data_IF_755882569323
#
_entry.id   IF_755882569323
#
_cell.length_a   1.000
_cell.length_b   1.000
_cell.length_c   1.000
_cell.angle_alpha   90.00
_cell.angle_beta   90.00
_cell.angle_gamma   90.00
#
_symmetry.space_group_name_H-M   'P 1'
#
loop_
_entity.id
_entity.type
_entity.pdbx_description
1 polymer ?
#
# COMPACT_ATOMS: atom_id res chain seq x y z
N UNK A 1 43.12 -8.69 -31.51
CA UNK A 1 43.79 -7.42 -31.36
C UNK A 1 42.80 -6.79 -29.83
N UNK A 2 43.38 -5.96 -29.15
CA UNK A 2 42.10 -5.22 -28.30
C UNK A 2 42.12 -3.78 -28.59
N UNK A 3 40.64 -3.66 -28.98
CA UNK A 3 39.86 -2.34 -29.80
C UNK A 3 40.42 -0.98 -28.68
N UNK A 4 41.38 -0.16 -29.12
CA UNK A 4 42.06 1.07 -28.35
C UNK A 4 40.96 2.17 -28.64
N UNK A 5 40.81 3.39 -28.03
CA UNK A 5 40.24 4.74 -28.35
C UNK A 5 40.81 5.34 -29.08
N UNK A 6 40.69 6.42 -29.41
CA UNK A 6 41.33 7.41 -30.09
C UNK A 6 42.31 8.23 -29.74
N UNK A 7 42.79 7.88 -27.98
CA UNK A 7 44.06 8.23 -27.03
C UNK A 7 44.77 7.26 -26.76
N UNK A 8 44.76 6.53 -28.05
CA UNK A 8 45.49 4.86 -27.78
C UNK A 8 45.25 4.09 -26.35
N UNK A 9 44.09 4.02 -25.28
CA UNK A 9 43.49 3.41 -24.37
C UNK A 9 42.79 2.28 -24.93
N UNK A 10 42.93 0.75 -24.30
CA UNK A 10 42.23 -0.23 -24.50
C UNK A 10 40.93 -0.22 -24.06
N UNK A 11 39.98 -0.40 -24.79
CA UNK A 11 38.58 -0.71 -24.70
C UNK A 11 38.48 -1.84 -24.05
N UNK A 12 37.72 -2.11 -22.76
CA UNK A 12 37.08 -3.64 -22.43
C UNK A 12 35.87 -4.32 -23.29
N UNK A 13 35.70 -5.62 -23.23
CA UNK A 13 34.21 -5.71 -23.82
C UNK A 13 32.78 -4.93 -23.74
N UNK A 14 32.05 -4.73 -24.37
CA UNK A 14 31.00 -3.86 -24.28
C UNK A 14 31.43 -1.98 -24.57
N UNK A 15 32.50 -2.02 -24.16
CA UNK A 15 32.80 -0.63 -24.28
C UNK A 15 33.59 -0.20 -25.59
N UNK A 16 33.09 1.12 -26.17
CA UNK A 16 32.65 1.67 -27.49
C UNK A 16 33.11 3.29 -27.41
N UNK A 17 34.09 3.59 -28.57
CA UNK A 17 34.26 5.33 -28.40
C UNK A 17 33.40 5.56 -29.72
N UNK A 18 31.66 6.65 -29.76
CA UNK A 18 31.55 6.94 -31.00
C UNK A 18 32.23 7.97 -31.47
N UNK A 19 31.36 8.08 -32.91
CA UNK A 19 32.45 9.16 -33.39
C UNK A 19 32.24 10.64 -32.91
N UNK A 20 30.62 10.87 -32.04
CA UNK A 20 31.40 12.31 -31.95
C UNK A 20 31.95 12.10 -30.78
N UNK A 21 32.74 11.66 -29.89
CA UNK A 21 33.81 11.57 -29.01
C UNK A 21 33.15 11.04 -27.56
N UNK A 22 31.83 10.53 -27.35
CA UNK A 22 31.56 10.07 -26.56
C UNK A 22 31.97 8.87 -26.06
N UNK A 23 31.72 7.90 -25.29
CA UNK A 23 32.13 6.40 -24.76
C UNK A 23 30.51 5.73 -24.61
N UNK A 24 30.31 4.09 -25.19
CA UNK A 24 29.22 3.62 -25.13
C UNK A 24 29.75 2.27 -24.66
N UNK A 25 28.80 2.15 -23.60
CA UNK A 25 28.88 0.80 -22.51
C UNK A 25 27.74 0.10 -23.25
N UNK A 26 28.05 -0.87 -24.23
CA UNK A 26 26.60 -2.03 -23.86
C UNK A 26 26.70 -3.21 -23.24
N UNK A 27 25.39 -3.51 -22.59
CA UNK A 27 25.60 -4.97 -21.95
C UNK A 27 24.62 -5.62 -22.32
N UNK A 28 23.91 -6.60 -21.86
CA UNK A 28 22.90 -7.54 -21.86
C UNK A 28 22.15 -6.90 -20.38
N UNK A 29 20.81 -7.23 -19.66
CA UNK A 29 20.46 -7.48 -18.72
C UNK A 29 20.24 -9.11 -18.59
N UNK A 30 20.66 -9.84 -17.46
CA UNK A 30 20.30 -11.31 -17.15
C UNK A 30 19.19 -11.57 -16.87
N UNK A 31 18.20 -10.54 -16.44
CA UNK A 31 16.79 -10.86 -16.05
C UNK A 31 15.89 -10.56 -16.89
N UNK A 32 16.04 -9.52 -17.54
CA UNK A 32 14.93 -9.36 -18.87
C UNK A 32 15.85 -9.74 -20.25
N UNK A 33 16.63 -10.22 -20.19
CA UNK A 33 17.35 -10.46 -21.37
C UNK A 33 17.40 -9.43 -22.59
N UNK A 34 17.24 -8.23 -22.26
CA UNK A 34 17.00 -7.15 -22.65
C UNK A 34 18.40 -6.14 -23.02
N UNK A 35 18.85 -5.49 -24.39
CA UNK A 35 20.14 -5.36 -24.64
C UNK A 35 20.23 -3.71 -24.08
N UNK A 36 21.03 -3.54 -23.39
CA UNK A 36 21.11 -1.96 -22.92
C UNK A 36 22.19 -1.26 -23.33
N UNK A 37 22.44 0.24 -23.05
CA UNK A 37 23.83 0.76 -23.34
C UNK A 37 23.68 2.60 -22.41
N UNK A 38 24.48 2.43 -21.75
CA UNK A 38 25.05 3.75 -21.06
C UNK A 38 25.89 4.58 -21.76
N UNK A 39 25.96 5.79 -21.69
CA UNK A 39 26.59 7.13 -22.26
C UNK A 39 27.43 7.95 -21.53
N UNK A 40 29.08 8.27 -21.42
CA UNK A 40 29.35 8.99 -20.54
C UNK A 40 30.78 9.80 -21.92
N UNK A 41 30.80 11.19 -21.48
CA UNK A 41 31.90 11.86 -22.03
C UNK A 41 33.33 11.49 -21.96
N UNK A 42 33.55 10.81 -20.76
CA UNK A 42 34.82 10.38 -20.49
C UNK A 42 34.86 8.99 -20.58
N UNK A 43 35.80 8.50 -20.51
CA UNK A 43 36.09 6.65 -20.31
C UNK A 43 36.11 6.10 -18.67
N UNK A 44 36.63 7.36 -18.00
CA UNK A 44 36.90 7.35 -16.32
C UNK A 44 35.47 6.86 -15.50
N UNK A 45 34.72 7.71 -16.65
CA UNK A 45 32.93 8.17 -15.81
C UNK A 45 32.12 6.89 -16.49
N UNK A 46 32.37 6.53 -17.50
CA UNK A 46 31.46 5.18 -18.18
C UNK A 46 32.34 3.98 -17.37
N UNK A 47 33.74 3.62 -16.86
CA UNK A 47 34.00 2.85 -16.23
C UNK A 47 33.68 2.67 -14.45
N UNK A 48 33.43 3.62 -14.45
CA UNK A 48 32.06 4.49 -12.81
C UNK A 48 30.90 3.47 -12.73
N UNK A 49 30.51 3.61 -13.62
CA UNK A 49 28.68 3.42 -14.69
C UNK A 49 28.86 1.61 -14.96
N UNK A 50 29.89 1.60 -15.39
CA UNK A 50 30.04 0.02 -15.98
C UNK A 50 30.28 -0.84 -14.46
N UNK A 51 30.95 -0.58 -13.32
CA UNK A 51 31.30 -1.08 -12.53
C UNK A 51 30.07 -0.98 -11.15
N UNK A 52 28.95 0.21 -11.70
CA UNK A 52 27.84 -0.11 -10.93
C UNK A 52 26.84 -1.01 -11.15
N UNK A 53 26.59 -0.74 -12.74
CA UNK A 53 26.36 -2.12 -13.46
C UNK A 53 26.28 -3.54 -13.24
N UNK A 54 27.80 -4.00 -13.46
CA UNK A 54 28.03 -5.22 -12.73
C UNK A 54 27.48 -5.51 -11.49
N UNK A 55 27.56 -4.58 -10.52
CA UNK A 55 27.51 -4.74 -9.72
C UNK A 55 25.93 -5.15 -8.80
N UNK A 56 25.43 -3.99 -9.73
CA UNK A 56 23.63 -4.42 -9.87
C UNK A 56 23.48 -5.73 -10.46
N UNK A 57 23.77 -5.92 -11.52
CA UNK A 57 23.45 -7.42 -12.32
C UNK A 57 23.53 -8.26 -11.67
N UNK A 58 25.20 -8.21 -10.35
CA UNK A 58 25.99 -9.59 -9.21
C UNK A 58 24.79 -9.48 -8.47
N UNK A 59 24.18 -8.47 -7.83
CA UNK A 59 22.89 -8.31 -7.10
C UNK A 59 21.42 -8.85 -7.92
N UNK A 60 21.45 -9.07 -8.93
CA UNK A 60 20.41 -9.64 -9.65
C UNK A 60 19.16 -8.62 -9.53
N UNK A 61 19.85 -7.45 -9.48
CA UNK A 61 19.00 -6.03 -9.98
C UNK A 61 18.55 -5.77 -11.14
N UNK A 62 17.29 -5.31 -11.97
CA UNK A 62 17.19 -5.35 -12.81
C UNK A 62 17.65 -3.46 -13.43
N UNK A 63 18.33 -3.54 -14.65
CA UNK A 63 19.35 -2.69 -15.00
C UNK A 63 18.61 -1.66 -16.54
N UNK A 64 17.64 -2.40 -16.18
CA UNK A 64 16.55 -1.44 -17.31
C UNK A 64 16.66 -0.29 -17.20
N UNK A 65 16.35 0.63 -17.84
CA UNK A 65 16.56 2.02 -17.72
C UNK A 65 14.64 2.43 -17.49
N UNK A 66 13.51 2.18 -17.88
CA UNK A 66 12.69 2.04 -18.12
C UNK A 66 11.73 1.89 -16.06
N UNK A 67 12.24 0.10 -15.87
CA UNK A 67 12.32 -0.12 -14.36
C UNK A 67 12.70 1.39 -13.34
N UNK A 68 13.71 1.54 -13.73
CA UNK A 68 14.37 3.08 -12.74
C UNK A 68 13.41 3.98 -13.36
N UNK A 69 12.25 4.36 -13.55
CA UNK A 69 11.38 5.47 -13.48
C UNK A 69 10.05 5.36 -12.92
N UNK A 70 10.38 3.78 -12.40
CA UNK A 70 9.00 3.12 -11.53
C UNK A 70 8.79 4.41 -10.40
N UNK A 71 7.75 5.02 -10.34
CA UNK A 71 7.56 6.09 -9.12
C UNK A 71 6.69 4.52 -8.40
N UNK A 72 6.79 5.70 -6.95
CA UNK A 72 6.00 4.59 -5.87
C UNK A 72 4.35 4.38 -6.31
N UNK A 73 3.75 5.37 -6.87
CA UNK A 73 2.13 5.23 -7.01
C UNK A 73 2.26 3.69 -8.04
N UNK A 74 2.92 3.82 -9.23
CA UNK A 74 3.14 2.92 -10.02
C UNK A 74 3.60 1.44 -9.12
N UNK A 75 4.06 1.56 -8.46
CA UNK A 75 4.58 0.56 -7.66
C UNK A 75 3.52 -0.10 -6.54
N UNK A 76 3.06 0.77 -6.32
CA UNK A 76 1.56 0.44 -5.72
C UNK A 76 0.10 -0.25 -6.56
N UNK A 77 0.11 0.47 -7.59
CA UNK A 77 -0.82 -0.07 -8.38
C UNK A 77 -0.26 -1.54 -8.98
N UNK A 78 0.68 -1.58 -9.25
CA UNK A 78 0.92 -3.21 -9.19
C UNK A 78 0.86 -4.00 -8.51
N UNK A 79 1.41 -3.68 -7.39
CA UNK A 79 0.91 -4.47 -5.90
C UNK A 79 -0.72 -4.53 -5.70
N UNK A 80 -1.49 -3.73 -5.81
CA UNK A 80 -2.92 -3.74 -5.85
C UNK A 80 -3.45 -4.46 -7.13
N UNK A 81 -2.92 -5.10 -8.29
CA UNK A 81 -3.26 -5.72 -8.70
C UNK A 81 -2.93 -7.16 -9.09
N UNK A 82 -2.03 -7.66 -8.01
CA UNK A 82 -1.93 -8.84 -7.99
C UNK A 82 -3.04 -9.54 -6.52
N UNK A 83 -3.58 -8.58 -5.88
CA UNK A 83 -4.30 -8.77 -4.61
C UNK A 83 -5.81 -9.38 -4.85
N UNK A 84 -6.31 -10.53 -4.46
CA UNK A 84 -7.06 -10.86 -4.53
C UNK A 84 -8.15 -10.63 -3.21
N UNK A 85 -8.65 -9.53 -3.54
CA UNK A 85 -9.18 -8.95 -1.96
C UNK A 85 -10.76 -8.36 -2.47
N UNK A 86 -11.80 -7.97 -1.45
CA UNK A 86 -12.87 -7.79 -2.03
C UNK A 86 -12.99 -6.73 -2.46
N UNK A 87 -13.66 -6.20 -3.09
CA UNK A 87 -14.09 -5.07 -4.04
C UNK A 87 -13.98 -3.57 -2.91
N UNK A 88 -14.57 -3.66 -1.65
CA UNK A 88 -14.74 -2.75 -0.82
C UNK A 88 -13.73 -2.19 -0.23
N UNK A 89 -12.54 -3.58 0.51
CA UNK A 89 -11.32 -3.39 0.53
C UNK A 89 -10.47 -2.49 -0.09
N UNK A 90 -10.37 -2.90 -1.41
CA UNK A 90 -9.68 -2.57 -2.47
C UNK A 90 -10.20 -0.66 -2.52
N UNK A 91 -10.93 -0.85 -2.40
CA UNK A 91 -11.49 0.92 -2.90
C UNK A 91 -11.23 1.47 -1.44
N UNK A 92 -11.13 1.08 -0.50
CA UNK A 92 -10.78 1.89 0.74
C UNK A 92 -9.28 2.02 0.78
N UNK A 93 -8.69 0.85 0.41
CA UNK A 93 -7.09 1.15 0.52
C UNK A 93 -6.76 2.12 -0.68
N UNK A 94 -7.37 2.18 -1.90
CA UNK A 94 -7.24 3.10 -3.42
C UNK A 94 -8.01 4.79 -2.41
N UNK A 95 -7.99 4.77 -1.77
CA UNK A 95 -8.83 6.00 -1.13
C UNK A 95 -7.80 6.73 -0.22
N UNK A 96 -7.40 5.65 0.61
CA UNK A 96 -6.07 5.75 1.69
C UNK A 96 -4.93 6.51 0.96
N UNK A 97 -4.58 5.90 0.24
CA UNK A 97 -3.43 5.99 -0.57
C UNK A 97 -3.82 7.47 -1.42
N UNK A 98 -4.89 7.38 -2.03
CA UNK A 98 -4.73 9.04 -3.35
C UNK A 98 -5.17 10.00 -1.79
N UNK A 99 -5.17 9.81 -0.35
CA UNK A 99 -5.89 10.92 0.24
C UNK A 99 -4.42 11.29 1.09
N UNK A 100 -3.53 10.16 1.28
CA UNK A 100 -2.74 10.61 1.93
C UNK A 100 -0.84 10.63 1.53
N UNK A 101 -1.10 9.32 0.31
CA UNK A 101 0.17 9.08 0.30
C UNK A 101 0.66 9.37 -1.57
N UNK A 102 -0.47 9.70 -2.69
CA UNK A 102 -0.07 9.82 -3.66
C UNK A 102 0.60 11.55 -4.26
N UNK A 103 -0.14 12.27 -3.63
CA UNK A 103 0.52 13.47 -3.76
C UNK A 103 1.83 14.02 -2.68
N UNK A 104 1.98 12.70 -2.05
CA UNK A 104 3.31 13.18 -0.92
C UNK A 104 4.34 12.09 -1.47
N UNK A 105 4.47 11.05 -1.27
CA UNK A 105 5.45 10.00 -1.32
C UNK A 105 4.95 9.89 -2.78
N UNK A 106 4.08 9.56 -2.94
CA UNK A 106 3.44 8.68 -4.16
C UNK A 106 4.18 8.76 -5.91
N UNK A 107 4.79 10.24 -5.59
CA UNK A 107 5.89 10.80 -7.07
C UNK A 107 7.29 10.32 -7.06
N UNK A 108 7.49 9.82 -6.13
CA UNK A 108 9.36 9.68 -5.71
C UNK A 108 9.40 8.37 -6.49
N UNK A 109 10.86 8.14 -6.96
CA UNK A 109 10.78 6.86 -7.64
C UNK A 109 11.40 5.85 -6.55
N UNK A 110 10.79 4.92 -7.06
CA UNK A 110 11.35 3.33 -6.23
C UNK A 110 12.90 3.64 -5.73
N UNK A 111 13.73 3.65 -6.75
CA UNK A 111 14.71 3.59 -6.96
C UNK A 111 15.73 5.09 -5.81
N UNK A 112 15.11 5.99 -5.70
CA UNK A 112 15.62 6.90 -4.99
C UNK A 112 14.75 6.80 -3.53
N UNK A 113 13.84 6.27 -3.69
CA UNK A 113 13.20 5.91 -1.85
C UNK A 113 14.24 6.15 -1.03
N UNK A 114 14.28 6.71 0.27
CA UNK A 114 14.90 5.93 1.53
C UNK A 114 13.77 6.09 2.34
N UNK A 115 14.48 5.20 3.54
CA UNK A 115 13.57 5.25 5.06
C UNK A 115 13.36 6.88 5.56
N UNK A 116 14.24 7.52 5.34
CA UNK A 116 13.95 9.21 6.02
C UNK A 116 12.97 9.42 5.55
N UNK A 117 12.35 9.29 4.30
CA UNK A 117 11.13 9.77 3.10
C UNK A 117 10.24 9.15 3.95
N UNK A 118 9.87 7.94 5.00
CA UNK A 118 9.17 7.15 5.21
C UNK A 118 9.03 7.77 6.93
N UNK A 119 9.98 7.76 7.77
CA UNK A 119 10.08 8.14 8.91
C UNK A 119 9.88 9.88 9.00
N UNK A 120 10.08 10.39 7.81
CA UNK A 120 9.70 12.50 8.11
C UNK A 120 7.89 12.23 7.80
N UNK A 121 7.69 11.41 6.46
CA UNK A 121 6.23 11.21 6.32
C UNK A 121 5.34 10.77 7.34
N UNK A 122 5.65 9.71 8.21
CA UNK A 122 5.07 9.45 9.37
C UNK A 122 4.96 10.59 10.69
N UNK A 123 6.34 10.94 11.09
CA UNK A 123 6.25 12.02 11.74
C UNK A 123 5.26 12.77 11.47
N UNK A 124 5.44 13.51 10.54
CA UNK A 124 4.39 14.61 10.09
C UNK A 124 2.80 14.42 10.42
N UNK A 125 2.36 12.95 10.04
CA UNK A 125 1.41 12.62 10.04
C UNK A 125 0.92 12.54 11.60
N UNK A 126 2.01 12.21 12.44
CA UNK A 126 1.96 12.00 13.82
C UNK A 126 1.88 13.28 14.72
N UNK A 127 2.10 14.33 13.99
CA UNK A 127 1.99 15.89 14.36
C UNK A 127 0.82 16.25 14.51
N UNK A 128 0.22 15.64 12.85
CA UNK A 128 -1.55 16.22 12.67
C UNK A 128 -2.18 15.41 13.41
N UNK A 129 -1.75 14.62 14.71
CA UNK A 129 -2.73 14.04 15.51
C UNK A 129 -3.19 12.72 15.18
N UNK A 130 -2.99 12.12 14.04
CA UNK A 130 -3.21 11.00 13.41
C UNK A 130 -2.89 9.65 14.06
N UNK A 131 -4.08 8.72 14.72
CA UNK A 131 -4.15 7.99 15.52
C UNK A 131 -3.21 6.45 14.93
N UNK A 132 -2.21 6.08 16.01
CA UNK A 132 -1.22 4.87 15.61
C UNK A 132 -1.88 3.97 14.54
N UNK A 133 -3.32 3.47 14.61
CA UNK A 133 -3.92 2.77 13.76
C UNK A 133 -3.92 3.16 12.00
N UNK A 134 -4.48 4.50 12.06
CA UNK A 134 -4.15 4.89 11.05
C UNK A 134 -2.72 5.41 10.05
N UNK A 135 -1.76 5.44 11.12
CA UNK A 135 -0.71 5.19 10.38
C UNK A 135 0.09 3.49 9.92
N UNK A 136 -0.12 2.86 10.65
CA UNK A 136 -0.17 1.11 10.78
C UNK A 136 -0.86 0.78 9.56
N UNK A 137 -2.12 1.41 9.05
CA UNK A 137 -2.98 0.68 7.70
C UNK A 137 -1.86 1.68 6.61
N UNK A 138 -1.39 2.76 6.64
CA UNK A 138 -0.99 3.30 5.26
C UNK A 138 0.79 2.63 5.54
N UNK A 139 1.47 2.28 6.68
CA UNK A 139 2.25 1.09 6.49
C UNK A 139 1.91 0.02 5.97
N UNK A 140 0.83 -0.63 6.13
CA UNK A 140 0.75 -1.82 5.47
C UNK A 140 0.62 -1.76 4.23
N UNK A 141 0.21 -0.51 3.42
CA UNK A 141 0.14 -0.62 1.94
C UNK A 141 1.54 -0.30 1.31
N UNK A 142 2.44 0.62 2.04
CA UNK A 142 3.82 0.92 1.59
C UNK A 142 4.65 -0.06 1.90
N UNK A 143 4.79 -0.76 2.94
CA UNK A 143 5.80 -1.88 3.17
C UNK A 143 5.55 -3.65 1.89
N UNK A 144 4.34 -3.88 2.01
CA UNK A 144 4.27 -4.92 1.09
C UNK A 144 4.39 -4.38 -0.90
N UNK A 145 4.25 -3.12 -1.24
CA UNK A 145 4.19 -2.98 -2.22
C UNK A 145 5.89 -2.96 -1.85
N UNK A 146 6.63 -2.24 -1.35
CA UNK A 146 8.10 -2.24 -1.47
C UNK A 146 8.72 -3.73 -1.24
N UNK A 147 8.04 -4.65 -0.61
CA UNK A 147 8.36 -5.97 -0.54
C UNK A 147 8.47 -6.81 -2.14
N UNK A 148 7.63 -6.06 -3.03
CA UNK A 148 7.16 -6.51 -4.18
C UNK A 148 8.30 -5.88 -5.06
N UNK A 149 8.93 -4.61 -4.98
CA UNK A 149 9.75 -4.18 -5.53
C UNK A 149 11.57 -5.12 -5.62
N UNK A 150 11.45 -5.43 -3.93
CA UNK A 150 12.64 -6.09 -4.02
C UNK A 150 12.66 -7.77 -4.44
N UNK A 151 11.39 -8.47 -4.69
CA UNK A 151 11.22 -9.84 -4.89
C UNK A 151 11.36 -9.26 -6.44
N UNK A 152 10.69 -8.41 -7.55
CA UNK A 152 10.90 -8.06 -8.70
C UNK A 152 12.47 -7.52 -8.99
N UNK A 153 13.70 -7.48 -7.77
CA UNK A 153 14.62 -7.13 -8.36
C UNK A 153 14.62 -5.79 -8.83
N UNK A 154 13.73 -4.64 -8.31
CA UNK A 154 14.07 -3.45 -8.46
C UNK A 154 14.48 -2.37 -7.55
N UNK A 155 14.95 -2.81 -6.33
CA UNK A 155 15.62 -2.44 -5.46
C UNK A 155 15.99 -3.92 -4.22
N UNK A 156 17.20 -3.42 -3.61
CA UNK A 156 17.80 -4.78 -2.63
C UNK A 156 17.25 -4.65 -1.18
N UNK A 157 16.80 -4.03 -0.88
CA UNK A 157 16.10 -4.12 0.45
C UNK A 157 14.75 -2.76 0.67
N UNK A 158 13.92 -2.96 1.10
CA UNK A 158 12.64 -2.87 1.87
C UNK A 158 13.52 -1.35 2.56
N UNK A 159 13.48 -0.36 1.87
CA UNK A 159 13.40 1.20 3.00
C UNK A 159 12.02 1.19 4.08
N UNK A 160 11.20 0.63 3.97
CA UNK A 160 10.07 0.66 4.85
C UNK A 160 10.12 -0.22 5.74
N UNK A 161 10.14 -1.43 5.64
CA UNK A 161 10.95 -2.49 7.14
C UNK A 161 11.80 -1.75 7.74
N UNK A 162 10.67 -2.01 9.10
CA UNK A 162 10.97 -1.44 10.87
C UNK A 162 10.60 0.22 11.29
N UNK A 163 9.82 0.84 10.23
CA UNK A 163 10.02 2.11 10.20
C UNK A 163 8.72 2.59 10.81
N UNK A 164 7.38 1.13 11.25
CA UNK A 164 6.57 1.87 11.97
C UNK A 164 6.83 2.94 13.13
N UNK A 165 7.69 2.58 13.93
CA UNK A 165 7.50 2.82 15.43
C UNK A 165 6.42 3.12 16.26
N UNK A 166 6.54 4.22 17.30
CA UNK A 166 5.19 4.37 17.66
C UNK A 166 4.73 5.46 17.47
N UNK A 167 4.71 5.98 16.04
CA UNK A 167 4.12 7.17 15.52
C UNK A 167 2.22 6.87 15.47
N UNK A 168 1.70 8.30 16.01
CA UNK A 168 0.60 8.58 16.25
C UNK A 168 0.03 8.63 17.34
N UNK A 169 -1.22 9.05 17.88
CA UNK A 169 -1.96 9.00 19.23
C UNK A 169 -2.06 7.28 19.57
N UNK A 170 -2.06 7.11 21.00
CA UNK A 170 -2.77 5.71 21.38
C UNK A 170 -3.90 5.67 20.94
N UNK A 171 -4.45 4.52 20.67
CA UNK A 171 -5.25 3.72 20.85
C UNK A 171 -6.49 4.29 22.07
N UNK A 172 -7.47 5.24 22.08
CA UNK A 172 -8.47 5.45 23.18
C UNK A 172 -9.09 4.00 23.50
N UNK A 173 -8.94 3.49 24.83
CA UNK A 173 -9.75 2.63 25.40
C UNK A 173 -11.16 2.79 25.30
N UNK A 174 -11.76 1.49 24.37
CA UNK A 174 -13.72 1.96 23.72
C UNK A 174 -13.70 0.76 25.14
N UNK A 175 -14.32 1.70 26.12
CA UNK A 175 -15.78 1.27 27.20
C UNK A 175 -16.43 0.58 26.67
N UNK A 176 -17.31 -0.65 27.02
CA UNK A 176 -18.66 -0.88 27.16
C UNK A 176 -19.61 -0.03 27.72
N UNK A 177 -20.49 -0.33 27.34
CA UNK A 177 -21.83 0.14 28.31
C UNK A 177 -22.34 -0.68 29.03
N UNK A 178 -22.31 -0.23 30.45
CA UNK A 178 -23.07 -0.73 31.55
C UNK A 178 -24.89 -1.08 31.59
N UNK A 179 -24.87 -2.38 32.02
CA UNK A 179 -26.02 -2.66 32.12
C UNK A 179 -27.05 -1.62 32.83
N UNK A 180 -26.72 -0.44 33.78
CA UNK A 180 -27.19 0.18 33.82
C UNK A 180 -27.31 1.77 32.93
N UNK A 181 -26.52 1.65 32.39
CA UNK A 181 -26.16 3.04 31.03
C UNK A 181 -27.07 2.17 30.14
N UNK A 182 -26.89 0.79 29.55
CA UNK A 182 -28.10 0.31 28.74
C UNK A 182 -29.20 0.75 28.99
N UNK A 183 -29.79 0.42 30.26
CA UNK A 183 -31.11 0.46 30.84
C UNK A 183 -31.45 2.14 30.67
N UNK A 184 -30.35 2.90 30.67
CA UNK A 184 -30.84 4.63 30.94
C UNK A 184 -31.41 4.91 29.42
N UNK A 185 -30.44 4.23 28.78
CA UNK A 185 -30.17 4.62 26.90
C UNK A 185 -31.93 4.15 26.43
N UNK A 186 -32.21 3.10 26.45
CA UNK A 186 -33.42 2.28 26.56
C UNK A 186 -34.39 3.11 26.70
N UNK A 187 -34.69 3.61 28.08
CA UNK A 187 -35.50 4.23 28.44
C UNK A 187 -35.40 5.69 27.58
N UNK A 188 -34.32 6.37 27.66
CA UNK A 188 -34.61 7.50 26.50
C UNK A 188 -34.76 7.39 25.66
N UNK A 189 -34.72 6.50 24.68
CA UNK A 189 -34.65 6.24 23.11
C UNK A 189 -36.56 5.70 23.33
N UNK A 190 -37.22 5.12 24.36
CA UNK A 190 -38.36 4.76 24.08
C UNK A 190 -39.42 6.01 24.24
N UNK A 191 -38.88 6.78 25.39
CA UNK A 191 -39.42 8.67 25.54
C UNK A 191 -39.54 9.39 24.42
N UNK A 192 -38.63 9.19 23.22
CA UNK A 192 -38.53 9.83 22.38
C UNK A 192 -39.10 9.67 21.04
N UNK A 193 -40.08 10.74 20.67
CA UNK A 193 -40.68 10.75 19.44
C UNK A 193 -39.58 10.71 17.89
N UNK A 194 -38.44 11.06 18.32
CA UNK A 194 -37.34 10.84 17.32
C UNK A 194 -36.59 9.61 17.19
N UNK A 195 -36.54 9.29 18.33
CA UNK A 195 -35.80 7.69 18.23
C UNK A 195 -36.57 6.61 18.34
N UNK A 196 -37.49 6.51 18.85
CA UNK A 196 -39.14 5.69 19.16
C UNK A 196 -38.50 4.28 18.30
N UNK A 197 -38.85 4.56 16.84
CA UNK A 197 -38.87 3.66 15.69
C UNK A 197 -37.73 3.10 15.38
N UNK A 198 -36.46 3.44 16.56
CA UNK A 198 -35.23 2.83 16.33
C UNK A 198 -34.94 1.54 17.29
N UNK A 199 -36.05 1.72 18.31
CA UNK A 199 -35.93 1.05 19.93
C UNK A 199 -35.92 -0.76 19.43
N UNK A 200 -36.81 -1.25 18.97
CA UNK A 200 -36.80 -2.48 18.56
C UNK A 200 -35.44 -3.38 18.12
N UNK A 201 -35.01 -2.45 17.06
CA UNK A 201 -33.55 -2.19 16.15
C UNK A 201 -32.26 -2.60 17.58
N UNK A 202 -32.58 -1.47 18.53
CA UNK A 202 -31.57 -1.80 19.57
C UNK A 202 -31.49 -2.80 20.81
N UNK A 203 -33.31 -2.94 20.67
CA UNK A 203 -33.26 -4.15 21.56
C UNK A 203 -33.03 -5.55 21.21
N UNK A 204 -33.10 -5.66 19.94
CA UNK A 204 -32.35 -6.95 19.50
C UNK A 204 -30.79 -6.83 19.27
N UNK A 205 -30.04 -5.65 18.71
CA UNK A 205 -28.49 -5.63 18.68
C UNK A 205 -27.94 -5.98 20.57
N UNK A 206 -28.41 -5.24 21.72
CA UNK A 206 -28.26 -5.71 22.81
C UNK A 206 -28.68 -6.95 23.21
N UNK A 207 -29.52 -7.39 22.82
CA UNK A 207 -30.15 -8.98 23.47
C UNK A 207 -29.24 -9.81 23.19
N UNK A 208 -28.71 -9.70 21.69
CA UNK A 208 -28.49 -10.35 20.69
C UNK A 208 -26.80 -10.37 20.12
N UNK A 209 -26.53 -9.37 20.62
CA UNK A 209 -24.65 -8.90 20.37
C UNK A 209 -24.62 -8.59 19.13
N UNK A 210 -25.40 -8.18 18.24
CA UNK A 210 -25.37 -8.04 17.36
C UNK A 210 -24.62 -7.02 16.39
N UNK A 211 -23.96 -6.58 15.00
CA UNK A 211 -23.62 -5.38 14.68
C UNK A 211 -24.84 -4.45 13.78
N UNK A 212 -24.62 -3.30 13.54
CA UNK A 212 -26.14 -2.92 12.89
C UNK A 212 -26.31 -3.57 11.63
N UNK A 213 -25.34 -3.57 10.79
CA UNK A 213 -25.23 -4.18 9.28
C UNK A 213 -25.74 -5.66 9.42
N UNK A 214 -25.78 -6.87 10.70
CA UNK A 214 -26.49 -7.66 10.86
C UNK A 214 -27.68 -7.71 11.11
N UNK A 215 -27.88 -6.58 11.91
CA UNK A 215 -29.10 -6.22 12.53
C UNK A 215 -30.17 -5.55 11.46
N UNK A 216 -29.70 -4.96 10.41
CA UNK A 216 -30.47 -4.69 9.47
C UNK A 216 -30.98 -5.58 8.63
N UNK A 217 -30.17 -6.60 8.35
CA UNK A 217 -29.71 -7.86 7.23
C UNK A 217 -30.80 -8.68 7.79
N UNK A 218 -31.43 -8.97 9.05
CA UNK A 218 -32.12 -10.14 9.38
C UNK A 218 -33.78 -9.81 8.81
N UNK A 219 -33.71 -11.05 8.29
CA UNK A 219 -35.67 -11.57 8.03
C UNK A 219 -35.97 -12.39 9.17
N UNK A 220 -37.38 -12.84 8.76
CA UNK A 220 -38.22 -13.72 9.70
C UNK A 220 -37.39 -15.59 9.51
N UNK A 221 -37.20 -15.67 8.24
CA UNK A 221 -36.54 -16.90 8.14
C UNK A 221 -35.29 -17.22 9.01
N UNK A 222 -34.45 -15.95 9.50
CA UNK A 222 -33.28 -16.11 10.33
C UNK A 222 -33.24 -16.20 11.83
N UNK A 223 -35.14 -16.60 12.08
CA UNK A 223 -35.27 -16.39 13.50
C UNK A 223 -35.90 -17.69 13.62
N UNK A 224 -35.75 -18.37 14.02
CA UNK A 224 -36.67 -20.17 15.40
C UNK A 224 -36.84 -19.74 16.59
N UNK A 225 -38.51 -19.29 16.29
CA UNK A 225 -38.93 -18.95 17.95
C UNK A 225 -38.59 -20.10 18.38
N UNK A 226 -39.38 -21.36 18.04
CA UNK A 226 -39.16 -22.75 18.26
C UNK A 226 -38.12 -22.96 19.64
N UNK A 227 -37.35 -22.82 18.55
CA UNK A 227 -35.39 -23.09 19.72
C UNK A 227 -34.82 -22.01 20.22
N UNK A 228 -35.90 -20.47 19.95
CA UNK A 228 -35.09 -19.44 20.63
C UNK A 228 -33.89 -18.97 20.00
N UNK A 229 -33.39 -19.00 18.35
CA UNK A 229 -32.31 -19.08 17.92
C UNK A 229 -32.59 -17.91 17.08
N UNK A 230 -31.28 -17.00 16.86
CA UNK A 230 -30.92 -16.37 15.35
C UNK A 230 -29.99 -16.78 14.49
N UNK A 231 -30.43 -16.80 13.45
CA UNK A 231 -29.23 -17.25 12.55
C UNK A 231 -28.69 -16.35 12.08
N UNK A 232 -27.73 -15.86 12.09
CA UNK A 232 -26.83 -14.54 11.27
C UNK A 232 -25.78 -15.20 9.84
N UNK A 233 -26.66 -14.83 8.64
CA UNK A 233 -26.06 -15.76 7.51
C UNK A 233 -25.58 -14.61 6.60
N UNK A 234 -25.68 -13.07 6.93
CA UNK A 234 -25.71 -12.44 6.42
C UNK A 234 -26.07 -10.63 6.81
N UNK A 235 -25.17 -10.10 6.29
CA UNK A 235 -25.38 -8.65 6.27
C UNK A 235 -25.65 -7.86 5.43
N UNK A 236 -26.64 -6.64 5.83
CA UNK A 236 -26.85 -5.66 4.81
C UNK A 236 -26.06 -4.49 4.83
N UNK A 237 -25.13 -4.14 3.61
CA UNK A 237 -24.20 -3.53 3.11
C UNK A 237 -24.48 -2.39 1.65
N UNK A 238 -24.49 -1.40 2.35
CA UNK A 238 -24.22 0.25 1.46
C UNK A 238 -23.44 0.10 0.22
N UNK A 239 -23.27 0.03 -0.78
CA UNK A 239 -22.29 0.78 -1.80
C UNK A 239 -22.69 2.15 -2.68
N UNK A 240 -21.88 2.82 -2.45
CA UNK A 240 -22.17 3.75 -3.30
C UNK A 240 -22.27 3.85 -5.11
N UNK A 241 -23.01 4.77 -5.60
CA UNK A 241 -23.32 4.07 -6.96
C UNK A 241 -24.76 3.79 -7.49
N UNK A 242 -24.83 2.31 -8.37
CA UNK A 242 -26.15 2.39 -9.25
C UNK A 242 -26.67 1.59 -8.11
N UNK A 243 -25.83 0.21 -7.26
CA UNK A 243 -26.21 -1.07 -6.56
C UNK A 243 -26.98 -0.67 -5.10
N UNK A 244 -26.37 0.47 -4.40
CA UNK A 244 -27.07 0.75 -3.43
C UNK A 244 -27.28 0.12 -2.16
N UNK A 245 -28.15 -0.66 -1.92
CA UNK A 245 -28.05 -1.30 -0.41
C UNK A 245 -28.00 -3.20 -1.06
N UNK A 246 -26.92 -3.79 -0.63
CA UNK A 246 -26.99 -5.28 -0.88
C UNK A 246 -26.90 -6.04 -0.21
N UNK A 247 -27.72 -7.52 0.05
CA UNK A 247 -27.12 -8.37 0.78
C UNK A 247 -26.45 -9.61 0.90
N UNK A 248 -25.29 -9.28 2.14
CA UNK A 248 -23.48 -10.54 1.87
C UNK A 248 -23.77 -11.42 2.96
#
# INVERSE_FOLDING_TARGET
>A
MARKDNKGRNLKTGEYQRPDGRYEYRYKDEITGKRNSVYAADLASLREMEKKINKDMDDLLITDASVKKLTVNTLFERYMATKNIKERTKKNYIRMWDYRIRNTLGNIRVVDFKTSHVRTFFSALSDEGLAHSTIKGLYGLLNPSFELAVEDGIIRKNPVTGTLGDYGAPAKEKEALTLEQQEKLLKFVEQSNVYKPHLPMMQVMFGACLRVSETIGLTWSDVDMKNREIHVGGQLVYYEGDEGYCFH
#
